data_IF_980369989263
#
_entry.id   IF_980369989263
#
_cell.length_a   1.000
_cell.length_b   1.000
_cell.length_c   1.000
_cell.angle_alpha   90.00
_cell.angle_beta   90.00
_cell.angle_gamma   90.00
#
_symmetry.space_group_name_H-M   'P 1'
#
loop_
_entity.id
_entity.type
_entity.pdbx_description
1 polymer ?
#
# COMPACT_ATOMS: atom_id res chain seq x y z
N UNK A 1 10.68 -23.08 0.04
CA UNK A 1 10.35 -22.04 0.15
C UNK A 1 10.59 -21.04 1.71
N UNK A 2 10.63 -19.95 1.66
CA UNK A 2 11.29 -19.37 3.09
C UNK A 2 9.74 -19.58 4.05
N UNK A 3 10.16 -19.75 4.87
CA UNK A 3 9.23 -20.31 6.09
C UNK A 3 8.61 -18.53 6.64
N UNK A 4 7.30 -18.81 5.76
CA UNK A 4 5.98 -17.27 6.66
C UNK A 4 6.32 -17.30 8.08
N UNK A 5 6.57 -16.36 8.71
CA UNK A 5 6.16 -16.24 9.85
C UNK A 5 4.92 -15.86 9.92
N UNK A 6 3.67 -17.04 10.45
CA UNK A 6 2.30 -17.36 11.19
C UNK A 6 1.88 -14.89 11.12
N UNK A 7 2.74 -14.46 12.43
CA UNK A 7 2.06 -13.20 12.73
C UNK A 7 2.65 -12.19 11.42
N UNK A 8 3.82 -12.30 10.54
CA UNK A 8 3.86 -11.65 9.45
C UNK A 8 2.81 -11.61 8.33
N UNK A 9 2.67 -13.18 7.78
CA UNK A 9 0.98 -13.49 7.23
C UNK A 9 -0.06 -13.00 7.93
N UNK A 10 -0.26 -12.68 8.49
CA UNK A 10 -1.57 -12.52 9.41
C UNK A 10 -1.74 -10.88 9.70
N UNK A 11 -0.89 -10.07 9.24
CA UNK A 11 -0.41 -8.75 9.31
C UNK A 11 -0.27 -8.13 7.78
N UNK A 12 -0.17 -8.91 7.13
CA UNK A 12 0.10 -9.00 5.79
C UNK A 12 -0.70 -8.78 5.09
N UNK A 13 -2.18 -9.90 5.47
CA UNK A 13 -3.37 -10.18 5.29
C UNK A 13 -4.51 -8.67 5.12
N UNK A 14 -4.31 -8.29 6.69
CA UNK A 14 -5.47 -7.32 7.33
C UNK A 14 -4.80 -5.94 6.34
N UNK A 15 -3.00 -5.67 6.51
CA UNK A 15 -2.98 -4.74 5.83
C UNK A 15 -3.48 -4.56 4.17
N UNK A 16 -3.40 -5.15 3.43
CA UNK A 16 -3.87 -5.68 2.03
C UNK A 16 -5.31 -5.53 1.85
N UNK A 17 -6.25 -6.13 2.94
CA UNK A 17 -8.12 -5.85 2.82
C UNK A 17 -7.86 -4.31 3.16
N UNK A 18 -7.53 -3.44 4.23
CA UNK A 18 -7.31 -2.44 4.54
C UNK A 18 -7.00 -1.34 3.28
N UNK A 19 -6.09 -1.58 2.74
CA UNK A 19 -5.89 -0.98 1.15
C UNK A 19 -7.04 -1.72 0.46
N UNK A 20 -7.27 -2.63 0.14
CA UNK A 20 -8.19 -2.67 -0.96
C UNK A 20 -10.05 -1.99 -0.82
N UNK A 21 -9.84 -1.65 0.30
CA UNK A 21 -10.87 -1.20 0.70
C UNK A 21 -11.14 0.13 0.27
N UNK A 22 -9.80 1.00 0.71
CA UNK A 22 -9.58 2.22 0.41
C UNK A 22 -9.59 2.52 -1.41
N UNK A 23 -9.06 1.56 -2.15
CA UNK A 23 -9.10 1.28 -3.64
C UNK A 23 -10.54 1.40 -3.87
N UNK A 24 -11.00 0.26 -3.43
CA UNK A 24 -12.35 -0.23 -3.84
C UNK A 24 -13.27 1.58 -3.62
N UNK A 25 -13.19 2.48 -2.89
CA UNK A 25 -13.60 3.62 -2.44
C UNK A 25 -13.78 4.42 -3.56
N UNK A 26 -12.30 4.29 -4.14
CA UNK A 26 -11.37 5.72 -4.72
C UNK A 26 -11.93 5.08 -6.24
N UNK A 27 -11.90 3.91 -6.28
CA UNK A 27 -12.45 3.67 -8.04
C UNK A 27 -14.13 3.75 -7.93
N UNK A 28 -15.16 3.73 -7.32
CA UNK A 28 -16.42 4.75 -7.23
C UNK A 28 -16.45 5.59 -7.78
N UNK A 29 -15.90 6.59 -6.94
CA UNK A 29 -15.32 8.04 -7.47
C UNK A 29 -14.67 8.39 -8.42
N UNK A 30 -13.88 7.50 -9.27
CA UNK A 30 -13.11 7.82 -10.10
C UNK A 30 -13.56 7.28 -11.50
N UNK A 31 -14.10 6.07 -10.81
CA UNK A 31 -14.86 5.10 -12.52
C UNK A 31 -16.37 5.11 -12.54
N UNK A 32 -17.12 5.18 -11.22
CA UNK A 32 -18.29 4.87 -11.19
C UNK A 32 -19.61 6.46 -11.06
N UNK A 33 -18.41 7.56 -10.83
CA UNK A 33 -19.15 8.79 -11.15
C UNK A 33 -19.62 8.96 -9.78
N UNK A 34 -19.22 8.41 -8.82
CA UNK A 34 -19.64 8.83 -7.30
C UNK A 34 -19.80 10.32 -6.95
N UNK A 35 -20.50 11.00 -6.26
CA UNK A 35 -20.14 12.26 -5.81
C UNK A 35 -19.72 12.07 -4.74
N UNK A 36 -18.40 13.29 -4.86
CA UNK A 36 -17.30 13.49 -3.94
C UNK A 36 -17.29 15.22 -3.53
N UNK A 37 -17.20 15.87 -2.66
CA UNK A 37 -16.57 17.27 -2.07
C UNK A 37 -15.31 16.79 -2.75
N UNK A 38 -14.87 18.42 -3.25
CA UNK A 38 -13.40 18.37 -3.34
C UNK A 38 -12.01 18.07 -2.43
N UNK A 39 -12.46 18.57 -0.98
CA UNK A 39 -11.61 18.02 0.22
C UNK A 39 -11.99 17.28 0.93
N UNK A 40 -13.06 16.26 0.36
CA UNK A 40 -13.33 14.66 0.46
C UNK A 40 -12.34 14.33 0.06
N UNK A 41 -12.32 14.25 -1.53
CA UNK A 41 -11.62 13.87 -2.56
C UNK A 41 -10.30 13.69 -2.26
N UNK A 42 -9.38 15.00 -1.77
CA UNK A 42 -8.03 14.85 -1.33
C UNK A 42 -8.09 13.98 -0.20
N UNK A 43 -8.56 14.24 0.56
CA UNK A 43 -8.70 12.98 2.27
C UNK A 43 -8.88 11.59 1.81
N UNK A 44 -9.47 11.22 0.82
CA UNK A 44 -9.81 9.81 -0.09
C UNK A 44 -8.40 9.28 -0.30
N UNK A 45 -7.58 10.27 -1.12
CA UNK A 45 -6.65 10.05 -1.92
C UNK A 45 -5.00 9.63 -0.96
N UNK A 46 -5.23 10.51 0.39
CA UNK A 46 -4.40 10.79 1.79
C UNK A 46 -4.60 9.36 2.04
N UNK A 47 -5.91 8.78 2.14
CA UNK A 47 -5.70 7.93 3.35
C UNK A 47 -5.82 6.49 2.54
N UNK A 48 -5.81 6.64 0.66
CA UNK A 48 -5.61 5.18 0.09
C UNK A 48 -4.22 5.23 0.10
N UNK A 49 -3.46 6.67 0.18
CA UNK A 49 -1.93 6.06 0.21
C UNK A 49 -1.22 5.59 1.20
N UNK A 50 -1.55 6.32 2.20
CA UNK A 50 -1.69 5.89 3.60
C UNK A 50 -1.71 4.65 3.38
N UNK A 51 -3.09 3.68 3.49
CA UNK A 51 -2.71 2.10 3.36
C UNK A 51 -1.99 1.33 2.83
N UNK A 52 -1.91 1.95 1.78
CA UNK A 52 -0.68 1.41 0.70
C UNK A 52 0.67 1.30 1.39
N UNK A 53 1.00 2.16 1.67
CA UNK A 53 2.12 2.50 2.30
C UNK A 53 2.42 1.42 4.17
N UNK A 54 1.43 1.26 4.95
CA UNK A 54 1.02 0.11 5.17
C UNK A 54 1.16 -1.15 4.90
N UNK A 55 0.00 -1.77 4.04
CA UNK A 55 0.49 -2.68 3.13
C UNK A 55 2.05 -2.96 2.83
N UNK A 56 2.45 -2.11 2.38
CA UNK A 56 3.83 -2.24 1.29
C UNK A 56 4.96 -2.79 2.12
N UNK A 57 4.88 -1.80 3.47
CA UNK A 57 5.61 -2.60 4.74
C UNK A 57 5.55 -3.72 5.29
N UNK A 58 4.47 -4.49 5.11
CA UNK A 58 3.38 -5.64 5.43
C UNK A 58 4.29 -6.34 4.71
N UNK A 59 4.22 -6.03 3.02
CA UNK A 59 4.43 -6.90 2.51
C UNK A 59 6.01 -7.43 2.66
N UNK A 60 6.93 -5.95 2.56
CA UNK A 60 8.67 -6.33 2.89
C UNK A 60 8.92 -6.89 3.80
N UNK A 61 8.42 -6.96 5.26
CA UNK A 61 8.38 -7.83 6.18
C UNK A 61 7.67 -9.36 6.01
N UNK A 62 7.30 -9.49 5.21
CA UNK A 62 6.45 -11.17 4.90
C UNK A 62 7.63 -11.64 4.17
N UNK A 63 8.64 -10.57 3.01
CA UNK A 63 9.43 -11.27 2.05
C UNK A 63 10.95 -11.37 3.11
N UNK A 64 11.02 -10.80 4.20
CA UNK A 64 12.07 -10.87 4.67
C UNK A 64 12.98 -9.94 3.98
N UNK A 65 12.36 -9.10 3.50
CA UNK A 65 12.84 -7.50 2.61
C UNK A 65 13.18 -6.58 3.57
N UNK A 66 13.17 -6.76 4.98
CA UNK A 66 13.79 -5.21 5.62
C UNK A 66 13.03 -3.89 5.50
N UNK A 67 13.37 -2.92 6.20
CA UNK A 67 13.43 -1.68 5.30
C UNK A 67 14.42 -1.67 4.77
N UNK A 68 14.25 -2.06 3.37
CA UNK A 68 15.05 -1.82 1.95
C UNK A 68 14.10 -0.72 1.73
N UNK A 69 14.69 0.36 2.12
CA UNK A 69 14.48 1.94 2.04
C UNK A 69 14.54 1.65 0.10
N UNK A 70 13.58 2.59 -0.52
CA UNK A 70 14.10 2.74 -1.66
C UNK A 70 15.49 3.74 -1.61
N UNK A 71 16.82 2.97 -2.66
CA UNK A 71 17.54 3.68 -2.53
C UNK A 71 17.66 5.67 -2.81
N UNK A 72 17.83 6.47 -1.75
CA UNK A 72 17.30 7.48 -1.46
C UNK A 72 17.86 8.45 -2.89
N UNK A 73 18.86 7.63 -3.90
CA UNK A 73 18.89 8.11 -5.07
C UNK A 73 18.88 7.37 -6.29
N UNK A 74 17.56 7.83 -6.68
CA UNK A 74 16.98 7.02 -8.38
C UNK A 74 17.96 6.84 -9.25
N UNK A 75 19.18 7.21 -9.25
CA UNK A 75 20.03 7.09 -10.11
C UNK A 75 21.19 5.71 -9.47
N UNK A 76 20.85 5.10 -8.29
CA UNK A 76 21.83 4.18 -8.00
C UNK A 76 21.13 3.03 -8.39
N UNK A 77 20.52 2.46 -9.55
CA UNK A 77 20.49 1.43 -10.46
C UNK A 77 21.50 0.55 -10.97
N UNK A 78 22.23 -0.43 -9.99
CA UNK A 78 23.54 -0.96 -10.25
C UNK A 78 23.21 -1.73 -12.11
N UNK A 79 21.93 -1.66 -12.34
CA UNK A 79 21.72 -2.33 -13.48
C UNK A 79 21.16 -1.32 -15.07
N UNK A 80 21.70 -0.10 -14.99
CA UNK A 80 21.02 0.70 -15.52
C UNK A 80 22.73 1.30 -16.50
#
# INVERSE_FOLDING_TARGET
>A
MPQVNATAASDYRLAWEAWQRQVARLHGVLLDSEPIEPAAFKGLLNREARAWETYSAARRRLLGLGEFALPADPDANPFR
#
